data_IF_446803444851
#
_entry.id   IF_446803444851
#
_cell.length_a   1.000
_cell.length_b   1.000
_cell.length_c   1.000
_cell.angle_alpha   90.00
_cell.angle_beta   90.00
_cell.angle_gamma   90.00
#
_symmetry.space_group_name_H-M   'P 1'
#
loop_
_entity.id
_entity.type
_entity.pdbx_description
1 polymer ?
#
# COMPACT_ATOMS: atom_id res chain seq x y z
N UNK A 1 -2.78 13.40 -16.31
CA UNK A 1 -3.08 13.52 -14.80
C UNK A 1 -2.32 12.74 -14.28
N UNK A 2 -1.91 13.14 -13.11
CA UNK A 2 -1.32 11.29 -12.26
C UNK A 2 -1.90 12.07 -10.82
N UNK A 3 -2.47 10.90 -10.51
CA UNK A 3 -3.54 11.35 -8.56
C UNK A 3 -2.55 10.51 -8.04
N UNK A 4 -1.11 10.31 -8.10
CA UNK A 4 -0.06 9.51 -7.44
C UNK A 4 -0.43 9.16 -6.12
N UNK A 5 -0.81 10.16 -4.90
CA UNK A 5 -1.14 9.73 -3.66
C UNK A 5 -2.67 8.73 -3.53
N UNK A 6 -3.21 8.19 -4.96
CA UNK A 6 -4.19 7.56 -5.09
C UNK A 6 -3.59 6.29 -5.60
N UNK A 7 -3.11 6.93 -6.55
CA UNK A 7 -2.84 5.49 -8.00
C UNK A 7 -1.45 4.81 -7.59
N UNK A 8 -0.95 5.05 -6.62
CA UNK A 8 0.34 4.00 -6.00
C UNK A 8 -0.08 3.21 -5.64
N UNK A 9 -1.33 3.14 -4.72
CA UNK A 9 -1.70 2.20 -4.01
C UNK A 9 -2.19 0.50 -4.94
N UNK A 10 -3.29 0.92 -5.61
CA UNK A 10 -3.30 -0.42 -6.94
C UNK A 10 -3.41 0.08 -8.22
N UNK A 11 -3.62 0.87 -8.61
CA UNK A 11 -3.96 1.24 -10.33
C UNK A 11 -2.66 0.81 -10.84
N UNK A 12 -1.65 1.98 -10.45
CA UNK A 12 -0.90 1.49 -11.17
C UNK A 12 0.39 -0.12 -10.79
N UNK A 13 0.15 -0.59 -9.71
CA UNK A 13 0.14 -2.33 -9.11
C UNK A 13 -0.22 -2.85 -10.53
N UNK A 14 -1.83 -2.58 -10.17
CA UNK A 14 -2.32 -3.55 -11.34
C UNK A 14 -1.97 -3.21 -12.87
N UNK A 15 -1.24 -1.85 -13.46
CA UNK A 15 -0.88 -1.36 -14.81
C UNK A 15 0.28 -2.54 -14.88
N UNK A 16 0.58 -2.47 -13.85
CA UNK A 16 2.40 -3.28 -14.22
C UNK A 16 1.78 -5.19 -14.36
N UNK A 17 0.87 -5.20 -14.21
CA UNK A 17 0.28 -6.98 -14.07
C UNK A 17 -0.19 -6.95 -15.33
N UNK A 18 -0.95 -5.86 -16.22
CA UNK A 18 -1.99 -6.27 -17.11
C UNK A 18 -1.84 -4.84 -18.45
N UNK A 19 -0.93 -4.10 -18.24
CA UNK A 19 -0.67 -3.17 -19.02
C UNK A 19 0.71 -3.04 -18.86
N UNK A 20 1.60 -3.28 -19.08
CA UNK A 20 2.99 -2.96 -18.44
C UNK A 20 3.70 -1.67 -19.56
N UNK A 21 3.35 -1.82 -20.71
CA UNK A 21 3.81 -0.89 -21.71
C UNK A 21 3.00 0.67 -21.68
N UNK A 22 1.86 0.88 -20.91
CA UNK A 22 1.11 1.70 -20.56
C UNK A 22 1.80 2.53 -19.28
N UNK A 23 2.47 1.33 -18.39
CA UNK A 23 3.06 2.10 -16.98
C UNK A 23 4.24 2.38 -17.35
N UNK A 24 5.25 1.46 -18.46
CA UNK A 24 6.62 2.34 -18.49
C UNK A 24 6.36 3.22 -19.34
N UNK A 25 5.22 3.97 -20.36
CA UNK A 25 4.84 5.09 -20.90
C UNK A 25 4.46 6.32 -20.01
N UNK A 26 3.50 5.72 -18.56
CA UNK A 26 3.37 6.93 -17.62
C UNK A 26 5.10 7.05 -16.86
N UNK A 27 5.91 5.76 -17.15
CA UNK A 27 7.09 6.44 -16.25
C UNK A 27 8.03 7.24 -17.18
N UNK A 28 7.77 7.24 -18.46
CA UNK A 28 8.92 8.26 -19.65
C UNK A 28 8.00 9.24 -19.17
N UNK A 29 6.59 9.63 -19.27
CA UNK A 29 5.85 10.46 -18.96
C UNK A 29 6.35 11.57 -17.38
N UNK A 30 6.57 11.09 -16.44
CA UNK A 30 7.24 11.45 -15.09
C UNK A 30 8.51 11.92 -15.36
N UNK A 31 9.00 11.20 -16.30
CA UNK A 31 10.79 11.41 -16.28
C UNK A 31 10.92 12.91 -17.36
N UNK A 32 9.91 12.96 -18.57
CA UNK A 32 9.64 14.00 -19.28
C UNK A 32 9.15 15.29 -18.36
N UNK A 33 8.24 15.40 -17.28
CA UNK A 33 8.13 16.55 -16.33
C UNK A 33 9.30 16.76 -15.66
N UNK A 34 10.25 15.42 -15.06
CA UNK A 34 11.36 15.85 -14.38
C UNK A 34 12.55 16.77 -15.05
N UNK A 35 12.83 16.48 -16.66
CA UNK A 35 13.74 17.07 -16.84
C UNK A 35 13.27 18.80 -16.95
N UNK A 36 12.03 18.73 -17.59
CA UNK A 36 11.12 20.00 -18.46
C UNK A 36 10.99 20.97 -17.17
N UNK A 37 10.42 20.75 -15.99
CA UNK A 37 9.52 21.22 -14.86
C UNK A 37 10.99 21.14 -13.51
N UNK A 38 12.21 20.06 -13.56
CA UNK A 38 12.78 19.90 -12.47
C UNK A 38 12.88 19.13 -11.42
N UNK A 39 11.28 18.29 -11.45
CA UNK A 39 10.78 17.32 -10.40
C UNK A 39 9.71 16.48 -10.79
N UNK A 40 9.76 15.42 -9.86
CA UNK A 40 8.66 14.21 -10.21
C UNK A 40 7.71 15.18 -9.79
N UNK A 41 6.29 15.16 -9.78
CA UNK A 41 4.92 15.36 -9.64
C UNK A 41 4.71 14.83 -8.18
N UNK A 42 3.62 15.56 -7.80
CA UNK A 42 2.79 14.79 -6.68
C UNK A 42 1.49 14.47 -7.37
N UNK A 43 0.71 15.69 -7.85
CA UNK A 43 -0.41 15.62 -8.74
C UNK A 43 0.05 16.23 -9.79
N UNK A 44 -0.67 16.03 -10.89
CA UNK A 44 -0.16 16.14 -12.12
C UNK A 44 -2.11 16.47 -12.87
N UNK A 45 -2.24 17.77 -13.57
CA UNK A 45 -3.05 18.49 -14.14
C UNK A 45 -2.91 19.27 -14.92
N UNK A 46 -3.35 19.07 -16.07
CA UNK A 46 -3.04 20.23 -17.49
C UNK A 46 -1.39 20.35 -17.58
N UNK A 47 -0.35 19.68 -17.54
CA UNK A 47 0.80 20.21 -17.32
C UNK A 47 1.27 21.11 -16.34
N UNK A 48 0.49 21.24 -14.85
CA UNK A 48 1.00 21.95 -14.04
C UNK A 48 1.08 20.66 -12.86
N UNK A 49 2.09 21.43 -11.81
CA UNK A 49 2.36 21.34 -10.25
C UNK A 49 0.97 21.51 -9.47
N UNK A 50 -0.12 20.81 -9.06
CA UNK A 50 -1.48 21.32 -8.20
C UNK A 50 -0.64 20.97 -6.89
N UNK A 51 0.23 20.15 -6.24
CA UNK A 51 1.07 19.47 -5.35
C UNK A 51 -0.28 18.83 -4.36
N UNK A 52 -1.02 18.53 -4.62
CA UNK A 52 -1.78 17.49 -4.21
C UNK A 52 -1.61 16.20 -4.13
N UNK A 53 -1.57 15.41 -3.33
CA UNK A 53 -1.52 15.76 -1.63
C UNK A 53 -0.88 15.28 -0.71
N UNK A 54 0.14 14.43 -0.17
CA UNK A 54 1.05 15.09 0.65
C UNK A 54 1.98 13.31 0.19
N UNK A 55 3.62 13.83 1.27
CA UNK A 55 4.55 12.78 0.69
C UNK A 55 4.93 13.21 -0.80
N UNK A 56 5.47 12.31 -1.86
CA UNK A 56 5.98 11.94 -2.82
C UNK A 56 6.18 10.61 -3.59
N UNK A 57 4.69 10.18 -4.03
CA UNK A 57 4.75 9.01 -4.60
C UNK A 57 4.86 8.68 -5.56
N UNK A 58 5.44 9.37 -6.98
CA UNK A 58 5.77 9.32 -8.19
C UNK A 58 7.39 8.15 -7.56
N UNK A 59 7.87 8.43 -6.80
CA UNK A 59 9.10 7.48 -6.21
C UNK A 59 8.55 6.06 -5.96
N UNK A 60 7.23 5.65 -5.45
CA UNK A 60 6.85 4.38 -4.97
C UNK A 60 6.52 4.12 -6.72
N UNK A 61 5.92 4.26 -7.39
CA UNK A 61 5.11 3.89 -9.00
C UNK A 61 6.66 3.85 -9.84
N UNK A 62 8.08 4.41 -9.54
CA UNK A 62 8.69 4.37 -10.18
C UNK A 62 9.63 2.95 -9.34
N UNK A 63 9.94 2.77 -8.61
CA UNK A 63 10.42 2.00 -7.53
C UNK A 63 9.47 0.33 -7.62
N UNK A 64 8.26 0.71 -7.68
CA UNK A 64 7.54 -0.92 -8.03
C UNK A 64 7.64 -1.25 -9.27
N UNK A 65 7.80 -0.02 -10.19
CA UNK A 65 7.46 -1.18 -11.67
C UNK A 65 9.35 -1.59 -11.69
N UNK A 66 10.54 -0.70 -11.21
CA UNK A 66 11.98 -1.40 -11.09
C UNK A 66 11.48 -2.73 -10.54
N UNK A 67 11.24 -2.90 -9.44
CA UNK A 67 10.78 -4.37 -8.97
C UNK A 67 10.61 -5.10 -9.51
N UNK A 68 9.23 -5.40 -10.01
CA UNK A 68 8.80 -6.22 -11.05
C UNK A 68 9.34 -5.73 -12.99
N UNK A 69 10.91 -5.28 -12.66
CA UNK A 69 11.39 -5.76 -14.05
C UNK A 69 11.18 -4.66 -15.18
N UNK A 70 10.13 -3.57 -15.11
CA UNK A 70 9.92 -2.71 -16.02
C UNK A 70 10.88 -1.62 -16.56
N UNK A 71 11.93 -1.86 -16.73
CA UNK A 71 13.56 -0.97 -16.86
C UNK A 71 13.82 -1.29 -18.14
N UNK A 72 13.26 -1.64 -19.12
CA UNK A 72 13.68 -1.18 -20.68
C UNK A 72 12.88 -0.08 -21.27
N UNK A 73 11.53 0.33 -20.88
CA UNK A 73 10.80 1.48 -21.96
C UNK A 73 12.07 2.74 -21.13
N UNK A 74 12.31 3.33 -20.45
CA UNK A 74 13.09 4.79 -19.42
C UNK A 74 14.60 4.05 -19.35
N UNK A 75 14.81 5.47 -18.63
CA UNK A 75 16.40 5.16 -18.35
C UNK A 75 15.97 6.09 -16.68
N UNK A 76 16.67 4.23 -16.34
CA UNK A 76 16.20 4.29 -14.94
C UNK A 76 17.58 4.96 -13.72
N UNK A 77 18.67 5.22 -14.61
CA UNK A 77 19.34 6.06 -13.43
C UNK A 77 18.80 7.60 -13.71
N UNK A 78 18.59 7.98 -14.56
CA UNK A 78 17.46 9.26 -14.67
C UNK A 78 16.27 9.16 -13.64
N UNK A 79 15.83 8.21 -14.02
CA UNK A 79 14.46 7.77 -12.77
C UNK A 79 14.94 7.99 -11.54
N UNK A 80 16.08 7.09 -10.91
CA UNK A 80 16.27 7.13 -9.68
C UNK A 80 17.17 8.40 -9.12
N UNK A 81 17.83 9.41 -9.87
CA UNK A 81 18.43 10.88 -10.09
C UNK A 81 17.29 11.34 -9.37
N UNK A 82 15.90 11.31 -10.11
CA UNK A 82 14.68 12.24 -10.26
C UNK A 82 13.94 11.91 -8.50
N UNK A 83 13.73 10.57 -8.18
CA UNK A 83 13.87 9.81 -6.72
C UNK A 83 14.63 10.57 -5.69
N UNK A 84 16.39 10.33 -6.01
CA UNK A 84 16.82 10.90 -5.00
C UNK A 84 16.68 12.30 -4.89
N UNK A 85 16.50 13.27 -5.80
CA UNK A 85 16.42 14.82 -5.89
C UNK A 85 15.25 14.91 -4.88
N UNK A 86 14.01 14.21 -5.51
CA UNK A 86 12.70 14.65 -4.70
C UNK A 86 13.08 14.51 -3.46
N UNK A 87 14.03 13.55 -2.59
CA UNK A 87 13.55 12.87 -1.53
C UNK A 87 15.09 13.43 -0.66
N UNK A 88 15.71 14.33 -1.36
CA UNK A 88 16.52 15.31 -0.29
C UNK A 88 17.06 16.71 -0.50
N UNK A 89 15.91 17.06 -1.31
CA UNK A 89 16.24 18.74 -1.53
C UNK A 89 14.99 19.38 -2.23
N UNK A 90 14.56 20.30 -1.20
CA UNK A 90 13.70 21.27 -1.38
C UNK A 90 13.74 22.03 -2.79
N UNK A 91 12.46 22.82 -3.22
CA UNK A 91 12.29 23.42 -4.90
C UNK A 91 12.67 24.69 -4.18
N UNK A 92 13.16 25.62 -4.80
CA UNK A 92 13.24 27.58 -4.81
C UNK A 92 11.80 27.90 -4.96
N UNK A 93 12.32 29.34 -5.14
CA UNK A 93 11.00 30.48 -5.77
C UNK A 93 10.73 30.32 -6.61
N UNK A 94 11.62 29.37 -7.73
CA UNK A 94 11.77 29.35 -9.27
C UNK A 94 10.65 28.40 -9.88
N UNK A 95 10.21 27.77 -9.14
CA UNK A 95 8.56 26.59 -9.29
C UNK A 95 7.70 26.72 -8.39
N UNK A 96 6.57 25.96 -9.32
CA UNK A 96 5.70 25.54 -8.50
C UNK A 96 5.41 24.14 -7.65
N UNK A 97 6.12 23.53 -8.08
CA UNK A 97 6.50 22.62 -6.98
C UNK A 97 6.82 22.73 -6.09
N UNK A 98 6.18 21.76 -4.96
CA UNK A 98 5.92 22.01 -3.21
C UNK A 98 6.67 21.34 -2.74
N UNK A 99 7.35 20.13 -3.29
CA UNK A 99 8.29 19.44 -2.74
C UNK A 99 8.16 18.15 -1.76
N UNK A 100 8.53 17.53 -1.25
CA UNK A 100 7.70 17.22 -0.12
C UNK A 100 8.04 17.57 1.57
N UNK A 101 6.87 18.61 1.63
CA UNK A 101 6.71 19.48 2.13
C UNK A 101 6.79 19.15 3.90
N UNK A 102 7.84 19.47 4.60
CA UNK A 102 8.21 18.80 6.17
C UNK A 102 9.72 18.00 5.90
N UNK A 103 10.25 17.85 4.49
CA UNK A 103 11.35 16.96 4.58
C UNK A 103 12.69 17.67 5.37
N UNK A 104 13.08 18.95 5.39
CA UNK A 104 14.01 19.10 6.53
C UNK A 104 13.79 18.84 7.86
N UNK A 105 12.53 18.92 8.34
CA UNK A 105 12.31 18.12 9.89
C UNK A 105 12.09 16.41 9.88
N UNK A 106 11.49 15.97 8.79
CA UNK A 106 11.68 14.66 8.64
C UNK A 106 13.08 14.16 8.66
N UNK A 107 14.12 14.75 7.81
CA UNK A 107 15.49 14.48 8.03
C UNK A 107 15.86 14.85 9.40
N UNK A 108 15.88 15.64 10.08
CA UNK A 108 16.66 16.33 10.95
C UNK A 108 15.82 15.13 12.66
N UNK A 109 15.01 15.21 12.48
CA UNK A 109 13.83 14.23 13.77
C UNK A 109 13.81 12.95 13.48
N UNK A 110 13.70 12.44 12.49
CA UNK A 110 13.64 10.89 11.94
C UNK A 110 11.43 10.73 11.74
N UNK A 111 10.97 12.44 11.91
CA UNK A 111 9.44 12.44 11.58
C UNK A 111 9.35 13.92 11.67
N UNK A 112 7.81 13.79 11.33
CA UNK A 112 7.34 15.63 11.05
C UNK A 112 7.09 15.87 12.33
N UNK A 113 7.68 17.18 13.37
CA UNK A 113 7.18 17.24 14.55
C UNK A 113 5.53 17.69 14.39
N UNK A 114 4.55 17.62 15.04
CA UNK A 114 3.41 18.77 15.07
C UNK A 114 3.25 19.90 15.24
N UNK A 115 4.38 20.28 16.19
CA UNK A 115 4.21 22.21 16.42
C UNK A 115 5.46 22.99 15.74
N UNK A 116 6.19 21.99 14.86
CA UNK A 116 6.95 22.44 13.89
C UNK A 116 6.60 21.76 12.53
N UNK A 117 5.62 21.40 12.30
CA UNK A 117 5.18 20.72 10.99
C UNK A 117 5.24 21.76 9.34
N UNK A 118 5.16 22.92 9.69
CA UNK A 118 5.21 23.91 8.74
C UNK A 118 3.94 23.67 8.03
N UNK A 119 4.11 23.50 6.77
CA UNK A 119 2.79 23.21 5.63
C UNK A 119 2.59 21.41 5.10
N UNK A 120 3.56 20.70 5.97
CA UNK A 120 2.99 19.61 5.62
C UNK A 120 1.69 19.44 6.05
N UNK A 121 0.99 18.32 5.11
CA UNK A 121 0.04 18.23 5.29
C UNK A 121 -0.30 16.87 6.59
N UNK A 122 -0.41 16.91 7.86
CA UNK A 122 -0.89 16.21 8.92
C UNK A 122 0.73 15.77 9.49
N UNK A 123 1.36 15.81 10.43
CA UNK A 123 2.39 14.97 10.37
C UNK A 123 3.02 13.42 10.80
N UNK A 124 1.56 12.96 10.85
CA UNK A 124 2.06 11.53 10.97
C UNK A 124 1.76 11.18 9.67
N UNK A 125 0.59 11.33 9.01
CA UNK A 125 0.45 10.79 7.99
C UNK A 125 1.79 11.17 6.60
N UNK A 126 2.25 12.33 7.15
CA UNK A 126 3.22 12.38 6.09
C UNK A 126 4.91 11.57 6.68
N UNK A 127 5.05 11.65 7.63
CA UNK A 127 5.80 10.30 8.48
C UNK A 127 6.36 9.39 7.81
N UNK A 128 4.92 9.02 8.12
CA UNK A 128 4.28 7.35 7.57
C UNK A 128 4.29 7.15 5.77
N UNK A 129 3.90 7.95 4.94
CA UNK A 129 3.80 7.88 3.64
C UNK A 129 5.49 7.83 2.97
N UNK A 130 6.07 9.15 3.82
CA UNK A 130 7.24 8.86 3.47
C UNK A 130 8.21 7.93 3.75
N UNK A 131 7.91 7.55 4.73
CA UNK A 131 9.40 6.15 5.66
C UNK A 131 8.60 4.90 4.54
N UNK A 132 7.56 4.95 4.08
CA UNK A 132 6.96 3.98 2.94
C UNK A 132 7.91 4.06 1.24
N UNK A 133 7.88 5.47 1.01
CA UNK A 133 8.38 6.78 -0.23
C UNK A 133 10.06 5.96 -0.01
N UNK A 134 10.65 6.24 1.24
CA UNK A 134 11.76 5.91 1.44
C UNK A 134 12.27 4.35 0.97
N UNK A 135 11.27 3.34 1.34
CA UNK A 135 11.51 1.78 0.99
C UNK A 135 11.11 1.74 -0.25
N UNK A 136 10.54 2.26 -1.00
CA UNK A 136 10.69 2.16 -2.03
C UNK A 136 12.22 2.86 -2.96
N UNK A 137 12.61 3.92 -2.39
CA UNK A 137 14.07 4.34 -2.90
C UNK A 137 14.79 3.30 -2.80
N UNK A 138 14.79 2.64 -1.51
CA UNK A 138 15.81 1.52 -1.54
C UNK A 138 15.70 0.67 -2.14
N UNK A 139 14.63 -0.07 -2.54
CA UNK A 139 14.38 -1.03 -3.41
C UNK A 139 15.34 -0.80 -4.77
N UNK A 140 14.69 0.64 -5.12
CA UNK A 140 15.55 0.97 -6.30
C UNK A 140 16.83 1.02 -6.29
N UNK A 141 17.29 1.69 -5.34
CA UNK A 141 19.34 1.56 -5.25
C UNK A 141 19.60 0.23 -4.85
N UNK A 142 19.14 -0.97 -4.57
CA UNK A 142 19.25 -2.01 -4.07
C UNK A 142 19.52 -2.21 -6.18
N UNK A 143 18.44 -2.81 -6.92
CA UNK A 143 18.78 -2.83 -8.07
C UNK A 143 19.60 -2.66 -8.74
N UNK A 144 20.09 -1.29 -8.70
CA UNK A 144 21.39 -0.22 -9.03
C UNK A 144 22.49 -0.53 -8.63
N UNK A 145 22.91 -1.09 -6.92
CA UNK A 145 23.86 -1.06 -6.52
C UNK A 145 24.55 -0.45 -5.85
N UNK A 146 23.33 0.45 -5.42
CA UNK A 146 23.03 1.89 -4.72
C UNK A 146 23.61 1.46 -3.24
N UNK A 147 24.52 0.68 -2.83
CA UNK A 147 24.75 -0.16 -1.22
C UNK A 147 24.32 0.93 -0.57
N UNK A 148 25.50 2.03 0.03
CA UNK A 148 25.47 3.47 0.91
C UNK A 148 24.20 4.34 0.63
N UNK A 149 22.96 4.10 -0.33
CA UNK A 149 21.83 4.93 -0.36
C UNK A 149 20.87 3.71 -0.14
N UNK A 150 20.80 2.53 -0.25
CA UNK A 150 19.90 1.50 0.11
C UNK A 150 19.68 1.47 1.60
N UNK A 151 21.28 1.35 1.85
CA UNK A 151 21.35 1.22 3.44
C UNK A 151 20.40 2.60 4.36
N UNK A 152 20.67 3.80 3.79
CA UNK A 152 19.94 4.98 4.49
C UNK A 152 19.02 5.12 4.42
N UNK A 153 18.49 4.77 3.01
CA UNK A 153 16.76 4.57 2.87
C UNK A 153 16.37 3.62 3.48
N UNK A 154 16.97 2.37 3.86
CA UNK A 154 16.16 1.45 4.78
C UNK A 154 16.22 1.98 6.13
N UNK A 155 17.28 2.34 6.45
CA UNK A 155 17.15 3.47 8.10
C UNK A 155 15.78 4.02 7.98
N UNK A 156 15.93 5.21 7.05
CA UNK A 156 14.37 5.98 7.01
C UNK A 156 13.37 5.52 6.90
N UNK A 157 13.50 4.21 5.92
CA UNK A 157 11.55 3.59 5.83
C UNK A 157 11.34 2.90 7.10
N UNK A 158 12.32 2.89 8.60
CA UNK A 158 11.88 2.87 9.62
C UNK A 158 11.17 3.80 10.82
N UNK A 159 11.17 4.60 9.94
CA UNK A 159 11.05 6.30 10.23
C UNK A 159 9.65 6.68 11.02
N UNK A 160 8.36 5.69 11.05
CA UNK A 160 7.09 5.61 11.03
C UNK A 160 7.08 5.22 12.65
N UNK A 161 8.19 4.13 13.15
CA UNK A 161 8.69 4.33 15.14
C UNK A 161 8.81 5.24 15.86
N UNK A 162 9.05 6.03 15.19
CA UNK A 162 9.41 7.47 15.65
C UNK A 162 7.44 8.03 16.23
N UNK A 163 6.68 7.64 15.66
CA UNK A 163 5.35 8.10 16.06
C UNK A 163 4.29 6.94 16.51
N UNK A 164 4.81 5.98 16.42
CA UNK A 164 4.16 5.22 17.55
C UNK A 164 4.00 5.55 18.95
N UNK A 165 3.02 5.43 19.40
CA UNK A 165 3.08 5.90 21.01
C UNK A 165 2.71 4.75 21.50
N UNK A 166 3.51 4.02 21.94
CA UNK A 166 3.67 2.57 23.20
C UNK A 166 2.49 2.60 23.89
N UNK A 167 1.87 3.84 24.57
CA UNK A 167 1.01 3.58 26.06
C UNK A 167 -0.72 3.55 25.09
N UNK A 168 -0.74 3.83 24.22
CA UNK A 168 -1.58 4.43 22.93
C UNK A 168 -1.79 2.94 22.27
N UNK A 169 -0.80 2.44 21.80
CA UNK A 169 0.15 1.90 20.68
C UNK A 169 -0.96 2.10 19.33
N UNK A 170 -1.11 3.37 19.28
CA UNK A 170 -1.50 4.17 17.87
C UNK A 170 -0.48 4.82 17.59
N UNK A 171 -0.74 5.51 16.15
CA UNK A 171 0.07 6.46 15.74
C UNK A 171 -0.33 7.90 15.77
N UNK A 172 0.43 8.53 16.20
CA UNK A 172 0.34 9.93 17.21
C UNK A 172 1.23 10.58 16.45
N UNK A 173 0.43 11.86 17.00
CA UNK A 173 1.21 13.08 16.56
C UNK A 173 2.19 13.31 17.51
N UNK A 174 3.85 13.91 17.34
CA UNK A 174 4.48 13.94 18.30
C UNK A 174 5.20 15.23 18.49
N UNK A 175 5.76 15.89 19.03
CA UNK A 175 6.31 17.43 19.19
C UNK A 175 7.74 17.54 19.07
N UNK A 176 8.59 18.76 18.94
CA UNK A 176 10.10 18.50 18.32
C UNK A 176 10.57 18.69 19.79
N UNK A 177 9.77 18.49 20.97
CA UNK A 177 10.82 18.15 21.57
C UNK A 177 10.95 16.64 22.29
N UNK A 178 9.90 15.82 21.25
CA UNK A 178 9.80 14.33 21.85
C UNK A 178 8.52 14.32 22.54
N UNK A 179 8.09 14.71 23.45
CA UNK A 179 6.61 14.28 24.09
C UNK A 179 5.78 14.39 23.00
N UNK A 180 4.63 13.37 23.00
CA UNK A 180 3.51 13.30 22.94
C UNK A 180 2.52 14.31 22.20
N UNK A 181 1.88 15.13 21.26
CA UNK A 181 1.08 16.13 21.51
C UNK A 181 -0.62 15.50 22.31
N UNK A 182 -0.65 16.66 23.24
CA UNK A 182 -2.44 16.59 23.83
C UNK A 182 -3.14 17.71 23.43
N UNK A 183 -4.02 18.17 22.82
CA UNK A 183 -4.89 19.62 22.81
C UNK A 183 -5.07 19.82 23.89
N UNK A 184 -5.25 21.07 23.70
CA UNK A 184 -5.34 22.16 24.87
C UNK A 184 -6.69 22.00 25.82
N UNK A 185 -7.45 21.45 25.01
CA UNK A 185 -8.70 21.10 25.75
C UNK A 185 -9.20 19.78 26.43
N UNK A 186 -7.82 19.05 26.70
CA UNK A 186 -8.22 17.82 27.30
C UNK A 186 -7.40 16.56 26.71
N UNK A 187 -7.37 15.29 26.50
CA UNK A 187 -6.38 13.94 26.77
C UNK A 187 -6.92 14.45 24.85
N UNK A 188 -6.04 13.62 23.88
CA UNK A 188 -5.89 12.78 22.64
C UNK A 188 -6.24 11.69 22.41
N UNK A 189 -7.64 11.57 21.40
CA UNK A 189 -8.14 10.69 20.76
C UNK A 189 -8.05 10.11 19.39
N UNK A 190 -7.45 8.88 19.04
CA UNK A 190 -7.34 8.38 18.23
C UNK A 190 -8.44 8.71 17.15
N UNK A 191 -9.14 9.23 17.88
CA UNK A 191 -10.43 10.02 16.62
C UNK A 191 -10.17 11.43 15.60
N UNK A 192 -9.01 11.79 16.66
CA UNK A 192 -8.51 13.19 16.58
C UNK A 192 -8.05 13.18 15.08
N UNK A 193 -8.39 14.37 14.15
CA UNK A 193 -8.04 14.29 12.91
C UNK A 193 -7.04 15.28 12.85
N UNK A 194 -6.11 16.11 14.15
CA UNK A 194 -4.75 16.82 13.89
C UNK A 194 -3.75 15.63 14.18
N UNK A 195 -3.19 16.21 12.96
CA UNK A 195 -1.56 14.83 12.35
C UNK A 195 -1.99 14.53 11.56
N UNK A 196 -2.78 14.19 10.98
CA UNK A 196 -3.60 12.92 9.70
C UNK A 196 -4.21 13.68 8.79
N UNK A 197 -4.08 13.30 7.26
CA UNK A 197 -4.60 13.73 6.08
C UNK A 197 -5.87 12.61 5.75
N UNK A 198 -7.07 13.46 5.49
CA UNK A 198 -8.03 12.62 5.60
C UNK A 198 -8.63 11.73 6.39
N UNK A 199 -7.88 11.61 7.64
CA UNK A 199 -8.57 10.71 7.95
C UNK A 199 -8.06 11.10 9.82
N UNK A 200 -7.86 9.71 10.52
CA UNK A 200 -7.70 10.16 11.93
C UNK A 200 -6.60 8.65 11.93
N UNK A 201 -6.16 8.06 13.32
CA UNK A 201 -5.16 7.58 13.52
C UNK A 201 -6.04 6.00 13.44
N UNK A 202 -7.40 5.66 13.35
CA UNK A 202 -7.69 4.64 12.74
C UNK A 202 -7.71 4.05 11.69
N UNK A 203 -7.29 5.24 10.53
CA UNK A 203 -6.95 4.71 9.41
C UNK A 203 -6.05 4.75 9.24
N UNK A 204 -5.15 5.40 9.80
CA UNK A 204 -3.47 5.60 9.35
C UNK A 204 -2.50 4.80 10.05
N UNK A 205 -2.76 4.26 10.94
CA UNK A 205 -2.04 3.19 11.85
C UNK A 205 -1.66 2.57 10.90
N UNK A 206 -2.04 1.95 10.33
CA UNK A 206 -2.04 0.79 9.17
C UNK A 206 -0.86 0.97 8.28
N UNK A 207 -0.60 2.39 8.22
CA UNK A 207 -0.04 3.15 6.87
C UNK A 207 1.49 2.55 7.06
N UNK A 208 2.09 1.62 7.72
CA UNK A 208 3.14 1.15 7.89
C UNK A 208 3.68 -0.09 6.87
N UNK A 209 3.61 0.06 5.44
CA UNK A 209 2.99 -0.44 4.14
C UNK A 209 4.47 -1.70 4.26
N UNK A 210 5.87 -1.07 4.36
CA UNK A 210 6.66 -1.57 4.35
C UNK A 210 6.96 -2.54 5.28
N UNK A 211 6.51 -2.35 6.46
CA UNK A 211 6.65 -2.92 7.59
C UNK A 211 5.41 -3.59 8.72
N UNK A 212 4.60 -4.22 8.15
CA UNK A 212 2.92 -4.57 8.72
C UNK A 212 3.90 -5.63 10.10
N UNK A 213 4.60 -6.27 9.77
CA UNK A 213 5.77 -7.37 10.68
C UNK A 213 6.15 -6.05 11.72
N UNK A 214 6.49 -5.64 11.72
CA UNK A 214 7.29 -4.59 12.77
C UNK A 214 5.86 -3.84 13.27
N UNK A 215 4.66 -3.38 12.90
CA UNK A 215 3.62 -2.86 13.15
C UNK A 215 3.22 -4.18 14.34
N UNK A 216 2.73 -4.99 13.47
CA UNK A 216 2.13 -6.35 14.98
C UNK A 216 3.38 -6.76 16.15
N UNK A 217 4.59 -6.67 16.09
CA UNK A 217 5.17 -6.21 16.82
C UNK A 217 5.43 -5.33 18.09
N UNK A 218 5.20 -3.97 17.19
CA UNK A 218 5.21 -2.83 17.87
C UNK A 218 3.52 -3.34 18.97
N UNK A 219 2.87 -3.46 18.55
CA UNK A 219 1.29 -3.20 18.59
C UNK A 219 0.70 -4.50 19.48
N UNK A 220 1.33 -5.57 19.50
CA UNK A 220 1.12 -6.92 20.04
C UNK A 220 -0.06 -7.57 19.07
N UNK A 221 0.31 -8.71 18.66
CA UNK A 221 -0.91 -9.58 17.79
C UNK A 221 -2.16 -9.37 18.32
N UNK A 222 -2.21 -9.40 19.32
CA UNK A 222 -3.59 -9.44 20.27
C UNK A 222 -4.38 -7.94 19.54
N UNK A 223 -3.98 -7.20 20.38
CA UNK A 223 -4.14 -5.66 19.95
C UNK A 223 -4.14 -5.74 18.72
N UNK A 224 -3.52 -5.63 18.11
CA UNK A 224 -3.32 -5.59 16.11
C UNK A 224 -5.16 -6.29 15.75
N UNK A 225 -5.68 -7.27 16.06
CA UNK A 225 -6.30 -7.70 15.78
C UNK A 225 -7.58 -7.81 16.34
N UNK A 226 -7.71 -7.35 17.51
CA UNK A 226 -9.03 -6.87 18.07
C UNK A 226 -9.21 -5.46 17.37
N UNK A 227 -8.41 -4.21 16.72
CA UNK A 227 -8.74 -3.18 16.03
C UNK A 227 -8.40 -3.67 14.89
N UNK A 228 -8.49 -4.27 14.30
CA UNK A 228 -8.92 -4.74 12.93
C UNK A 228 -10.33 -5.06 13.01
N UNK A 229 -11.07 -6.31 13.94
CA UNK A 229 -11.78 -6.72 14.55
C UNK A 229 -13.16 -5.55 14.57
N UNK A 230 -12.41 -4.64 15.16
CA UNK A 230 -13.19 -3.42 15.91
C UNK A 230 -13.12 -2.68 14.22
N UNK A 231 -12.48 -2.08 13.89
CA UNK A 231 -12.44 -1.38 12.38
C UNK A 231 -13.56 -2.14 11.17
N UNK A 232 -13.12 -2.90 11.35
CA UNK A 232 -14.35 -3.63 10.29
C UNK A 232 -15.50 -3.87 10.94
N UNK A 233 -16.12 -3.97 11.87
CA UNK A 233 -17.19 -4.18 12.86
C UNK A 233 -18.31 -3.54 11.63
N UNK A 234 -18.36 -2.32 11.03
CA UNK A 234 -19.35 -1.65 10.78
C UNK A 234 -18.29 -0.86 8.99
N UNK A 235 -18.93 -0.36 8.13
CA UNK A 235 -18.48 0.56 7.13
C UNK A 235 -18.87 1.76 7.12
N UNK A 236 -18.18 2.76 7.26
CA UNK A 236 -18.51 4.01 7.49
C UNK A 236 -18.39 5.08 6.26
N UNK A 237 -19.42 5.83 5.75
CA UNK A 237 -18.83 7.39 5.08
C UNK A 237 -18.99 8.43 5.72
N UNK A 238 -17.53 8.54 6.43
CA UNK A 238 -18.10 9.80 7.26
C UNK A 238 -17.84 11.62 6.83
N UNK A 239 -18.23 12.03 7.27
CA UNK A 239 -18.17 13.48 6.86
C UNK A 239 -16.68 14.17 7.23
N UNK A 240 -16.40 15.31 6.87
CA UNK A 240 -14.57 15.45 7.21
C UNK A 240 -13.96 16.11 8.57
N UNK A 241 -14.79 15.78 9.59
CA UNK A 241 -14.54 16.77 10.90
C UNK A 241 -15.38 15.09 11.42
N UNK A 242 -15.62 14.18 11.32
CA UNK A 242 -16.21 13.52 11.94
C UNK A 242 -15.60 12.30 12.61
N UNK A 243 -15.56 11.83 13.85
CA UNK A 243 -14.81 11.30 15.00
C UNK A 243 -15.29 9.71 14.47
N UNK A 244 -14.40 9.02 13.85
CA UNK A 244 -14.62 7.58 13.01
C UNK A 244 -13.84 6.47 13.61
N UNK A 245 -14.20 5.52 13.91
CA UNK A 245 -13.04 4.36 14.06
C UNK A 245 -13.26 2.96 13.15
N UNK A 246 -13.73 3.33 12.49
CA UNK A 246 -14.35 2.16 12.00
C UNK A 246 -13.86 2.11 10.19
N UNK A 247 -13.97 1.05 9.24
CA UNK A 247 -13.26 1.34 8.21
C UNK A 247 -14.16 1.74 6.50
N UNK A 248 -13.09 2.72 6.15
CA UNK A 248 -14.21 3.71 5.13
C UNK A 248 -13.41 3.17 3.82
N UNK A 249 -13.88 2.64 3.16
CA UNK A 249 -13.56 2.13 2.02
C UNK A 249 -13.91 2.90 0.92
N UNK A 250 -13.92 4.16 0.58
CA UNK A 250 -13.79 5.42 0.03
C UNK A 250 -12.76 6.27 0.21
N UNK A 251 -12.33 6.34 0.65
CA UNK A 251 -10.64 6.91 0.83
C UNK A 251 -8.89 5.92 1.16
N UNK A 252 -8.43 6.79 0.52
CA UNK A 252 -7.57 5.91 -0.09
C UNK A 252 -6.41 4.99 1.38
N UNK A 253 -6.22 5.26 2.61
CA UNK A 253 -5.43 5.35 3.63
C UNK A 253 -6.25 4.25 4.15
N UNK A 254 -7.41 3.67 3.83
CA UNK A 254 -7.71 2.38 4.23
C UNK A 254 -7.92 1.35 3.77
N UNK A 255 -6.99 1.54 2.41
CA UNK A 255 -7.23 0.34 1.14
C UNK A 255 -6.86 -1.11 1.33
N UNK A 256 -5.49 -0.73 2.01
CA UNK A 256 -4.42 -2.30 2.40
C UNK A 256 -5.49 -2.70 3.81
N UNK A 257 -6.09 -1.96 4.47
CA UNK A 257 -6.45 -2.43 5.76
C UNK A 257 -6.54 -4.54 5.61
N UNK A 258 -7.86 -4.05 4.82
CA UNK A 258 -8.64 -5.73 4.98
C UNK A 258 -7.61 -7.21 4.55
N UNK A 259 -6.18 -6.50 3.88
CA UNK A 259 -5.14 -7.75 3.89
C UNK A 259 -4.36 -7.91 4.79
N UNK A 260 -4.66 -6.92 5.82
CA UNK A 260 -3.42 -7.13 7.18
C UNK A 260 -3.65 -8.43 8.19
N UNK A 261 -4.59 -9.38 8.19
CA UNK A 261 -4.77 -10.43 8.94
C UNK A 261 -3.64 -11.47 8.85
N UNK A 262 -3.43 -11.61 7.28
CA UNK A 262 -2.25 -12.41 7.10
C UNK A 262 -1.17 -12.32 8.23
N UNK A 263 -0.56 -10.85 8.18
CA UNK A 263 0.76 -10.67 9.32
C UNK A 263 0.33 -11.09 10.24
N UNK A 264 -0.48 -11.41 10.92
CA UNK A 264 -1.03 -11.70 12.37
C UNK A 264 -1.83 -13.14 12.30
N UNK A 265 -0.80 -13.78 11.33
CA UNK A 265 -1.69 -15.55 11.12
C UNK A 265 -2.99 -15.37 11.12
N UNK A 266 -4.07 -14.88 10.34
CA UNK A 266 -5.45 -14.53 10.63
C UNK A 266 -6.29 -14.84 9.20
N UNK A 267 -5.65 -15.28 8.11
CA UNK A 267 -5.69 -15.00 6.64
C UNK A 267 -7.54 -14.92 6.45
N UNK A 268 -8.22 -16.30 6.76
CA UNK A 268 -9.89 -16.49 6.72
C UNK A 268 -10.65 -15.31 7.15
N UNK A 269 -9.80 -13.96 8.17
CA UNK A 269 -10.51 -12.46 8.35
C UNK A 269 -10.26 -12.04 7.08
N UNK A 270 -9.21 -12.17 6.38
CA UNK A 270 -9.09 -10.84 4.99
C UNK A 270 -9.86 -11.71 4.06
N UNK A 271 -10.00 -12.92 4.30
CA UNK A 271 -11.02 -13.75 3.02
C UNK A 271 -12.51 -13.48 3.33
N UNK A 272 -12.84 -12.85 4.27
CA UNK A 272 -14.49 -12.29 4.89
C UNK A 272 -14.53 -11.33 4.56
N UNK A 273 -13.69 -10.35 5.33
CA UNK A 273 -13.60 -9.06 4.65
C UNK A 273 -13.54 -8.32 3.71
N UNK A 274 -12.82 -8.73 2.63
CA UNK A 274 -12.48 -8.42 1.41
C UNK A 274 -13.90 -8.54 0.56
N UNK A 275 -14.13 -9.73 0.56
CA UNK A 275 -15.61 -10.52 0.25
C UNK A 275 -16.90 -9.72 0.82
N UNK A 276 -16.95 -9.30 1.92
CA UNK A 276 -17.58 -8.13 2.39
C UNK A 276 -17.63 -6.79 1.97
N UNK A 277 -16.60 -6.25 1.89
CA UNK A 277 -16.60 -4.95 1.14
C UNK A 277 -16.45 -4.99 -0.42
N UNK A 278 -15.91 -5.48 -1.13
CA UNK A 278 -16.36 -5.97 -2.58
C UNK A 278 -18.00 -6.13 -3.04
N UNK A 279 -18.91 -6.84 -1.84
CA UNK A 279 -20.46 -7.40 -1.86
C UNK A 279 -21.24 -6.27 -1.42
N UNK A 280 -20.81 -5.49 -0.70
CA UNK A 280 -21.58 -4.51 0.07
C UNK A 280 -21.05 -3.16 -0.10
N UNK A 281 -20.44 -2.73 -0.95
CA UNK A 281 -19.63 -1.43 -1.23
C UNK A 281 -19.56 -1.06 -2.88
N UNK A 282 -19.71 -1.70 -3.42
CA UNK A 282 -19.67 -1.88 -4.98
C UNK A 282 -20.75 -2.41 -5.77
N UNK A 283 -21.49 -1.58 -6.43
CA UNK A 283 -22.33 -2.05 -7.29
C UNK A 283 -22.43 -1.78 -8.58
N UNK A 284 -23.16 -1.92 -9.57
CA UNK A 284 -23.07 -2.12 -11.30
C UNK A 284 -23.73 -0.47 -11.52
N UNK A 285 -24.63 -0.08 -10.32
CA UNK A 285 -25.87 1.37 -11.00
C UNK A 285 -24.84 2.89 -10.47
N UNK A 286 -25.43 3.73 -10.93
CA UNK A 286 -24.99 5.49 -10.72
C UNK A 286 -24.87 5.11 -9.44
N UNK A 287 -23.48 5.40 -8.70
CA UNK A 287 -23.10 6.17 -7.26
C UNK A 287 -22.89 4.61 -7.20
N UNK A 288 -22.36 3.53 -8.14
CA UNK A 288 -21.71 2.10 -7.38
C UNK A 288 -20.49 2.00 -6.86
N UNK A 289 -20.08 3.20 -7.03
CA UNK A 289 -18.54 2.98 -6.31
C UNK A 289 -18.72 3.62 -4.54
N UNK A 290 -17.94 3.31 -4.16
CA UNK A 290 -18.04 3.80 -2.33
C UNK A 290 -17.58 5.27 -1.85
N UNK A 291 -16.74 5.84 -3.17
CA UNK A 291 -16.52 7.59 -2.79
C UNK A 291 -15.86 8.14 -3.91
N UNK A 292 -15.16 8.65 -4.24
CA UNK A 292 -14.67 9.31 -5.24
C UNK A 292 -13.74 8.01 -5.68
N UNK A 293 -13.59 8.03 -7.36
CA UNK A 293 -13.27 7.54 -7.81
C UNK A 293 -11.56 7.06 -7.70
N UNK A 294 -10.75 8.62 -8.21
CA UNK A 294 -9.66 8.61 -7.68
C UNK A 294 -8.98 8.32 -9.08
N UNK A 295 -9.00 8.31 -10.04
CA UNK A 295 -8.26 8.49 -11.52
C UNK A 295 -7.87 6.52 -10.79
N UNK A 296 -9.09 5.73 -10.96
CA UNK A 296 -8.38 4.60 -11.18
C UNK A 296 -8.24 3.78 -9.99
N UNK A 297 -8.02 4.49 -8.52
CA UNK A 297 -7.59 3.75 -7.69
C UNK A 297 -8.87 2.88 -7.27
N UNK A 298 -10.03 3.58 -7.38
CA UNK A 298 -11.10 2.84 -6.37
C UNK A 298 -11.31 1.50 -7.08
N UNK A 299 -11.49 1.60 -8.55
CA UNK A 299 -11.75 0.58 -9.56
C UNK A 299 -10.25 -0.74 -9.47
N UNK A 300 -9.29 -0.12 -9.78
CA UNK A 300 -7.72 -1.10 -9.81
C UNK A 300 -7.97 -1.83 -7.89
N UNK A 301 -8.36 -1.36 -7.29
CA UNK A 301 -8.76 -1.95 -5.40
C UNK A 301 -9.46 -3.13 -6.00
N UNK A 302 -10.57 -3.05 -6.68
CA UNK A 302 -11.71 -3.64 -6.80
C UNK A 302 -11.15 -5.13 -8.07
N UNK A 303 -10.32 -4.23 -8.75
CA UNK A 303 -10.19 -5.83 -10.24
C UNK A 303 -9.20 -6.32 -9.49
N UNK A 304 -8.29 -6.15 -8.47
CA UNK A 304 -6.88 -6.95 -7.90
C UNK A 304 -8.26 -7.67 -7.20
N UNK A 305 -8.75 -7.02 -6.11
CA UNK A 305 -9.10 -8.17 -4.60
C UNK A 305 -10.21 -9.17 -5.35
N UNK A 306 -10.49 -8.99 -6.80
CA UNK A 306 -11.27 -9.68 -7.33
C UNK A 306 -10.88 -11.08 -8.17
N UNK A 307 -9.53 -10.74 -7.99
CA UNK A 307 -8.66 -11.35 -9.03
C UNK A 307 -8.31 -12.59 -7.90
N UNK A 308 -8.08 -12.05 -6.73
CA UNK A 308 -8.08 -12.91 -5.60
C UNK A 308 -6.77 -12.22 -4.85
N UNK A 309 -5.89 -11.37 -4.72
CA UNK A 309 -5.06 -10.97 -4.19
C UNK A 309 -4.86 -9.35 -4.57
N UNK A 310 -3.97 -9.09 -3.81
CA UNK A 310 -3.65 -7.29 -3.42
C UNK A 310 -2.09 -7.20 -3.30
N UNK A 311 -1.67 -6.16 -3.54
CA UNK A 311 -0.20 -5.68 -3.26
C UNK A 311 -0.71 -4.42 -2.52
N UNK A 312 -0.24 -4.99 -1.01
CA UNK A 312 -0.44 -4.29 0.40
C UNK A 312 0.74 -3.29 0.14
N UNK A 313 2.31 -3.82 -0.83
CA UNK A 313 3.33 -2.95 -0.21
C UNK A 313 4.11 -3.16 -1.73
N UNK A 314 3.51 -2.08 -2.53
CA UNK A 314 4.07 -1.58 -3.87
C UNK A 314 5.57 -1.45 -3.75
N UNK A 315 6.63 -1.89 -4.35
CA UNK A 315 8.01 -1.97 -4.22
C UNK A 315 8.34 -3.32 -3.75
N UNK A 316 7.71 -4.16 -2.91
CA UNK A 316 7.91 -5.52 -2.45
C UNK A 316 8.11 -6.49 -2.93
N UNK A 317 7.32 -6.57 -4.50
CA UNK A 317 7.22 -7.42 -5.21
C UNK A 317 6.41 -8.80 -4.78
N UNK A 318 5.56 -8.18 -4.05
CA UNK A 318 5.13 -9.83 -3.69
C UNK A 318 2.98 -9.03 -3.02
N UNK A 319 2.49 -10.30 -3.65
CA UNK A 319 1.04 -10.18 -2.69
C UNK A 319 0.09 -10.97 -2.75
N UNK A 320 -0.38 -9.76 -1.17
CA UNK A 320 -1.38 -11.40 -0.89
C UNK A 320 -2.55 -12.10 -1.05
N UNK A 321 -2.82 -13.18 -0.53
CA UNK A 321 -3.80 -13.75 -0.89
C UNK A 321 -5.31 -13.49 -1.02
N UNK A 322 -6.14 -13.00 -1.10
CA UNK A 322 -7.61 -12.69 -0.37
C UNK A 322 -8.61 -13.64 -0.85
N UNK A 323 -9.69 -13.24 -1.03
CA UNK A 323 -10.46 -14.46 -1.92
C UNK A 323 -11.17 -13.83 -3.45
N UNK A 324 -11.01 -14.47 -4.61
CA UNK A 324 -11.23 -14.35 -5.36
C UNK A 324 -13.21 -13.92 -5.84
N UNK A 325 -13.10 -13.34 -6.44
CA UNK A 325 -14.62 -13.39 -7.06
C UNK A 325 -15.41 -14.11 -8.18
N UNK A 326 -14.25 -14.71 -9.01
CA UNK A 326 -14.77 -15.49 -9.93
C UNK A 326 -14.15 -17.18 -9.71
N UNK A 327 -14.87 -18.23 -10.67
CA UNK A 327 -14.36 -19.29 -10.43
C UNK A 327 -12.98 -19.87 -11.41
N UNK A 328 -12.64 -18.76 -12.08
CA UNK A 328 -11.17 -18.97 -12.71
C UNK A 328 -11.15 -17.39 -13.31
N UNK A 329 -9.75 -17.00 -13.21
CA UNK A 329 -9.50 -15.61 -13.69
C UNK A 329 -8.02 -16.19 -14.56
N UNK A 330 -8.23 -15.54 -15.74
CA UNK A 330 -6.79 -15.43 -16.53
C UNK A 330 -6.45 -14.29 -16.72
N UNK A 331 -4.97 -14.23 -16.64
CA UNK A 331 -4.20 -13.06 -16.98
C UNK A 331 -3.34 -13.46 -17.55
N UNK A 332 -3.97 -12.90 -18.82
CA UNK A 332 -2.90 -12.84 -20.06
C UNK A 332 -1.45 -11.86 -20.03
N UNK A 333 -0.55 -13.05 -19.93
CA UNK A 333 0.97 -12.50 -20.02
C UNK A 333 1.45 -12.15 -21.64
N UNK A 334 1.90 -10.32 -21.84
CA UNK A 334 1.97 -9.95 -22.50
C UNK A 334 3.56 -10.42 -22.90
N UNK A 335 3.83 -11.01 -24.10
CA UNK A 335 5.31 -11.22 -24.96
C UNK A 335 6.28 -10.31 -24.54
N UNK A 336 6.08 -9.13 -25.16
CA UNK A 336 6.75 -7.67 -24.78
C UNK A 336 7.99 -7.54 -23.36
N UNK A 337 6.91 -8.40 -22.42
CA UNK A 337 8.03 -8.09 -20.97
C UNK A 337 7.77 -9.62 -20.17
N UNK A 338 6.67 -10.45 -20.39
CA UNK A 338 6.98 -11.69 -19.74
C UNK A 338 6.94 -12.70 -20.66
N UNK A 339 7.73 -12.55 -22.05
CA UNK A 339 7.40 -13.71 -22.61
C UNK A 339 6.26 -14.55 -23.10
N UNK A 340 5.10 -13.86 -22.92
CA UNK A 340 4.42 -14.61 -23.60
C UNK A 340 3.32 -15.38 -22.04
N UNK A 341 2.24 -16.02 -22.48
CA UNK A 341 1.52 -17.22 -21.60
C UNK A 341 0.38 -16.66 -20.58
N UNK A 342 0.38 -17.14 -19.87
CA UNK A 342 -0.91 -17.02 -18.77
C UNK A 342 -0.72 -17.53 -17.16
N UNK A 343 -1.16 -16.54 -16.94
CA UNK A 343 -1.67 -16.99 -15.16
C UNK A 343 -2.77 -17.06 -14.69
N UNK A 344 -3.21 -18.37 -14.01
CA UNK A 344 -4.67 -18.47 -13.78
C UNK A 344 -4.82 -18.64 -12.43
N UNK A 345 -5.45 -17.96 -12.06
CA UNK A 345 -6.04 -17.85 -10.46
C UNK A 345 -7.51 -18.86 -10.88
N UNK A 346 -7.36 -20.04 -10.44
CA UNK A 346 -8.38 -21.10 -10.62
C UNK A 346 -9.04 -21.55 -8.66
N UNK A 347 -10.03 -21.57 -8.94
CA UNK A 347 -10.74 -22.01 -7.67
C UNK A 347 -11.83 -23.71 -8.07
N UNK A 348 -11.86 -24.17 -9.64
CA UNK A 348 -12.75 -25.25 -9.81
C UNK A 348 -12.28 -26.25 -9.66
N UNK A 349 -13.23 -26.91 -8.97
CA UNK A 349 -13.15 -28.44 -8.36
C UNK A 349 -13.62 -28.12 -6.75
N UNK A 350 -13.76 -26.95 -6.73
CA UNK A 350 -14.51 -26.71 -5.08
C UNK A 350 -15.68 -27.41 -5.43
N UNK A 351 -16.37 -27.98 -4.35
CA UNK A 351 -17.66 -28.15 -4.06
C UNK A 351 -18.49 -27.46 -4.59
N UNK A 352 -19.34 -27.02 -5.39
CA UNK A 352 -19.98 -25.86 -5.15
C UNK A 352 -21.72 -26.17 -4.85
N UNK A 353 -21.91 -25.73 -3.77
CA UNK A 353 -23.37 -25.86 -3.08
C UNK A 353 -24.39 -25.10 -3.29
N UNK A 354 -24.16 -23.60 -3.93
CA UNK A 354 -24.86 -22.27 -3.89
C UNK A 354 -24.54 -21.39 -2.83
N UNK A 355 -23.96 -21.98 -1.75
CA UNK A 355 -23.69 -20.48 -1.18
C UNK A 355 -21.78 -19.93 -1.82
N UNK A 356 -21.49 -18.87 -1.20
CA UNK A 356 -20.42 -18.28 -1.88
C UNK A 356 -19.24 -19.15 -1.18
N UNK A 357 -18.24 -19.64 -1.60
CA UNK A 357 -17.38 -20.24 -0.77
C UNK A 357 -16.31 -19.03 -0.66
N UNK A 358 -16.24 -18.90 0.48
CA UNK A 358 -15.49 -17.93 1.13
C UNK A 358 -13.85 -18.00 1.80
N UNK A 359 -13.56 -18.79 1.76
CA UNK A 359 -12.12 -19.06 2.90
C UNK A 359 -11.63 -20.61 1.88
N UNK A 360 -9.79 -19.77 1.87
CA UNK A 360 -9.40 -20.81 1.19
C UNK A 360 -9.14 -22.25 2.11
N UNK A 361 -9.35 -23.60 1.63
CA UNK A 361 -9.18 -24.53 2.25
C UNK A 361 -7.23 -24.98 1.84
N UNK A 362 -7.04 -24.69 0.87
CA UNK A 362 -5.67 -25.41 0.67
C UNK A 362 -5.17 -24.46 -0.87
N UNK A 363 -4.22 -24.62 -1.06
CA UNK A 363 -3.21 -23.87 -2.29
C UNK A 363 -2.60 -24.75 -3.18
N UNK A 364 -2.57 -24.13 -4.31
CA UNK A 364 -1.29 -25.18 -5.22
C UNK A 364 -0.53 -24.14 -6.15
N UNK A 365 0.50 -23.43 -6.36
CA UNK A 365 0.81 -22.33 -6.85
C UNK A 365 1.94 -23.48 -8.10
N UNK A 366 1.70 -23.35 -9.15
CA UNK A 366 2.35 -24.21 -10.25
C UNK A 366 2.53 -25.89 -10.05
N UNK A 367 1.32 -26.43 -9.15
CA UNK A 367 1.40 -27.49 -9.03
C UNK A 367 1.75 -27.97 -7.42
N UNK A 368 3.10 -27.03 -6.97
CA UNK A 368 2.88 -27.29 -6.15
C UNK A 368 2.46 -26.61 -4.75
N UNK A 369 2.33 -27.70 -3.34
CA UNK A 369 1.78 -27.22 -2.35
C UNK A 369 2.13 -25.99 -2.01
N UNK A 370 1.63 -24.90 -1.92
CA UNK A 370 1.57 -23.49 -1.13
C UNK A 370 0.39 -23.14 -0.48
N UNK A 371 1.53 -22.85 0.79
CA UNK A 371 0.86 -22.74 2.24
C UNK A 371 0.76 -21.56 2.81
N UNK A 372 1.39 -20.74 2.25
CA UNK A 372 1.83 -19.20 2.52
C UNK A 372 0.36 -18.15 1.72
N UNK A 373 0.02 -17.51 2.64
CA UNK A 373 -1.24 -16.57 2.26
C UNK A 373 -0.56 -15.42 1.13
N UNK A 374 0.43 -15.21 0.85
CA UNK A 374 0.74 -14.58 -0.74
C UNK A 374 2.11 -15.53 -1.39
N UNK A 375 2.24 -14.56 -2.22
CA UNK A 375 3.35 -15.51 -3.45
C UNK A 375 4.12 -13.99 -4.06
N UNK A 376 4.80 -14.59 -4.59
CA UNK A 376 5.92 -13.45 -5.40
C UNK A 376 5.54 -12.87 -6.48
N UNK A 377 5.71 -11.88 -7.72
CA UNK A 377 5.50 -11.12 -8.47
C UNK A 377 6.40 -11.92 -9.70
N UNK A 378 7.51 -12.75 -9.35
CA UNK A 378 8.33 -13.90 -10.53
C UNK A 378 7.43 -15.16 -10.42
N UNK A 379 6.47 -15.87 -9.38
CA UNK A 379 5.40 -16.59 -9.21
C UNK A 379 4.54 -16.41 -10.73
N UNK A 380 4.19 -15.38 -10.91
CA UNK A 380 3.05 -15.03 -11.88
C UNK A 380 3.69 -14.67 -13.03
N UNK A 381 4.91 -13.74 -13.01
CA UNK A 381 5.73 -13.82 -14.61
C UNK A 381 5.99 -15.06 -15.34
N UNK A 382 6.58 -16.14 -14.48
CA UNK A 382 6.55 -17.51 -15.31
C UNK A 382 5.35 -17.89 -15.99
N UNK A 383 4.11 -17.30 -15.32
CA UNK A 383 2.93 -17.95 -15.76
C UNK A 383 2.66 -19.26 -15.09
N UNK A 384 1.54 -19.63 -15.40
CA UNK A 384 0.99 -20.85 -14.63
C UNK A 384 -0.29 -20.92 -14.41
N UNK A 385 -0.41 -21.35 -12.95
CA UNK A 385 -1.65 -21.57 -11.77
C UNK A 385 -1.29 -21.19 -10.44
N UNK A 386 -2.41 -20.66 -10.05
CA UNK A 386 -2.49 -20.69 -8.55
C UNK A 386 -4.30 -21.00 -8.38
N UNK A 387 -3.80 -22.06 -7.62
CA UNK A 387 -5.37 -23.29 -7.17
C UNK A 387 -5.50 -23.27 -6.17
N UNK A 388 -6.81 -22.84 -5.63
CA UNK A 388 -7.46 -22.46 -4.50
C UNK A 388 -8.56 -23.52 -4.42
N UNK A 389 -8.28 -24.06 -3.62
CA UNK A 389 -9.36 -25.51 -2.88
C UNK A 389 -10.17 -24.73 -2.06
N UNK A 390 -11.36 -23.93 -2.51
CA UNK A 390 -12.09 -22.88 -1.20
C UNK A 390 -13.32 -23.87 -0.75
N UNK A 391 -13.89 -23.56 -0.02
CA UNK A 391 -14.70 -24.06 1.53
C UNK A 391 -15.85 -23.29 2.20
N UNK A 392 -16.72 -23.86 2.64
CA UNK A 392 -17.71 -23.04 3.01
C UNK A 392 -17.47 -22.10 4.58
N UNK A 393 -16.45 -23.34 5.69
CA UNK A 393 -16.13 -23.39 6.86
C UNK A 393 -14.60 -22.85 6.96
N UNK A 394 -14.33 -21.56 7.53
CA UNK A 394 -12.99 -21.10 7.93
C UNK A 394 -12.15 -22.40 7.85
N UNK A 395 -11.21 -21.82 7.41
CA UNK A 395 -9.70 -22.85 7.62
C UNK A 395 -8.75 -22.17 8.45
N UNK A 396 -8.38 -22.09 9.70
CA UNK A 396 -7.36 -21.89 10.70
C UNK A 396 -6.33 -22.38 10.88
N UNK A 397 -5.97 -23.48 9.77
CA UNK A 397 -4.68 -24.00 9.66
C UNK A 397 -3.91 -23.66 8.10
N UNK A 398 -4.27 -23.08 7.06
CA UNK A 398 -4.00 -22.98 6.08
C UNK A 398 -3.67 -21.26 6.14
N UNK A 399 -1.94 -20.65 5.76
CA UNK A 399 -1.49 -19.81 5.46
C UNK A 399 -2.09 -18.88 7.05
N UNK A 400 -1.69 -19.70 7.95
CA UNK A 400 -1.19 -19.15 9.11
C UNK A 400 -0.11 -19.87 9.72
N UNK A 401 0.11 -19.14 10.61
CA UNK A 401 1.99 -18.53 11.12
C UNK A 401 1.85 -18.92 12.52
N UNK A 402 1.62 -20.06 12.87
CA UNK A 402 2.62 -20.13 14.26
C UNK A 402 3.71 -20.36 13.79
N UNK A 403 4.72 -19.63 15.18
CA UNK A 403 6.03 -19.53 15.11
C UNK A 403 6.68 -21.11 14.53
N UNK A 404 7.06 -20.48 13.32
CA UNK A 404 7.29 -21.96 12.44
C UNK A 404 6.92 -22.28 10.95
N UNK A 405 5.59 -22.81 11.42
CA UNK A 405 5.36 -23.42 9.85
C UNK A 405 5.46 -22.98 8.74
N UNK A 406 5.07 -21.79 8.72
CA UNK A 406 4.58 -20.83 7.02
C UNK A 406 5.01 -19.68 7.83
N UNK A 407 5.69 -18.73 6.69
CA UNK A 407 5.83 -17.20 6.79
C UNK A 407 5.24 -16.50 6.64
N UNK A 408 4.99 -15.23 7.43
CA UNK A 408 4.00 -14.45 7.19
C UNK A 408 4.60 -13.23 5.77
N UNK A 409 3.45 -13.46 5.03
CA UNK A 409 4.13 -11.78 3.89
C UNK A 409 5.37 -10.89 4.48
N UNK A 410 6.28 -10.34 3.14
CA UNK A 410 7.31 -9.90 3.18
C UNK A 410 7.15 -8.71 4.13
N UNK A 411 7.87 -8.45 5.56
CA UNK A 411 7.82 -7.28 5.56
C UNK A 411 9.41 -6.85 5.95
N UNK A 412 9.88 -5.08 5.98
CA UNK A 412 11.27 -5.42 5.93
C UNK A 412 11.95 -5.32 6.89
N UNK A 413 11.69 -5.47 8.34
CA UNK A 413 11.97 -6.51 9.72
C UNK A 413 12.30 -7.52 9.64
N UNK A 414 11.94 -8.62 8.07
CA UNK A 414 12.89 -9.74 8.21
C UNK A 414 13.90 -10.07 7.39
N UNK A 415 14.33 -8.80 6.85
CA UNK A 415 15.68 -8.38 5.81
C UNK A 415 16.84 -8.03 7.16
#
# INVERSE_FOLDING_TARGET
>A
MFSLWDTFRAEHPLLNIVEPKVQEDAIKSLLDMYEHGGWLPKWEFANRYTNVMIADHATSIIGESMVKGLTEGYDTDLAYEAMYKNSTRMPGDDTYYAGRLGLDKYTEYGYIPEDDKGNAGGSVSTTLEGSYNDFAIAQAADLLGKDDDYETYMKRAGFYENVFDPDTKFMRPRLADGSWYSPDDGEWKPTDWGGFTEGNSWSYTWHTLQDIGGLVDLMGEETFVERLDHMFDEFVYPSWNDPFTHYWQGNEPSHHAPYLYPFAGQPWKTQEVVQDVMNSLYTTGPGGVPGNEDVGQMSAWYVMSAMGFYAVTPASGSYVIGSPAFETVTINLPDYHYGGGQFVVDTTGAEYDGDRYRYIQNAHLNGDVHRESWFDHADLEDGGELRLHMGTEKNTDWGVTPKGAVSPPPSMSDD
#
